data_IF_485112355258
#
_entry.id   IF_485112355258
#
_cell.length_a   1.000
_cell.length_b   1.000
_cell.length_c   1.000
_cell.angle_alpha   90.00
_cell.angle_beta   90.00
_cell.angle_gamma   90.00
#
_symmetry.space_group_name_H-M   'P 1'
#
loop_
_entity.id
_entity.type
_entity.pdbx_description
1 polymer ?
#
# COMPACT_ATOMS: atom_id res chain seq x y z
N UNK A 1 -28.15 37.68 -54.54
CA UNK A 1 -27.95 38.30 -53.03
C UNK A 1 -27.99 36.71 -52.82
N UNK A 2 -27.10 36.47 -52.12
CA UNK A 2 -26.81 34.63 -52.10
C UNK A 2 -26.21 34.38 -50.37
N UNK A 3 -27.52 33.95 -49.76
CA UNK A 3 -27.31 33.23 -47.94
C UNK A 3 -25.99 32.24 -48.04
N UNK A 4 -25.33 32.02 -47.28
CA UNK A 4 -25.07 30.86 -46.97
C UNK A 4 -23.95 31.57 -45.19
N UNK A 5 -24.73 31.71 -44.16
CA UNK A 5 -25.12 30.74 -42.93
C UNK A 5 -23.79 30.22 -42.49
N UNK A 6 -23.49 31.09 -41.01
CA UNK A 6 -22.37 30.62 -40.29
C UNK A 6 -22.39 29.22 -39.81
N UNK A 7 -20.46 28.79 -39.87
CA UNK A 7 -20.25 27.73 -39.45
C UNK A 7 -20.14 28.22 -37.64
N UNK A 8 -20.83 27.55 -37.14
CA UNK A 8 -21.40 27.53 -35.65
C UNK A 8 -20.64 26.40 -35.68
N UNK A 9 -19.46 25.42 -35.02
CA UNK A 9 -18.94 24.49 -34.90
C UNK A 9 -19.27 23.86 -33.34
N UNK A 10 -20.28 23.79 -33.51
CA UNK A 10 -20.89 23.13 -32.02
C UNK A 10 -19.84 22.07 -31.75
N UNK A 11 -18.90 21.97 -30.84
CA UNK A 11 -18.59 20.66 -30.02
C UNK A 11 -19.31 20.19 -29.09
N UNK A 12 -19.48 19.23 -29.27
CA UNK A 12 -20.62 18.28 -28.53
C UNK A 12 -19.64 17.40 -27.44
N UNK A 13 -19.07 17.90 -26.35
CA UNK A 13 -18.32 17.13 -25.65
C UNK A 13 -19.37 16.03 -25.16
N UNK A 14 -18.89 14.67 -25.95
CA UNK A 14 -19.48 13.56 -25.13
C UNK A 14 -18.22 13.50 -24.19
N UNK A 15 -18.81 13.70 -23.02
CA UNK A 15 -18.31 12.86 -21.79
C UNK A 15 -18.77 11.54 -21.68
N UNK A 16 -17.93 10.89 -22.32
CA UNK A 16 -17.43 9.73 -22.13
C UNK A 16 -16.90 9.12 -20.71
N UNK A 17 -17.89 8.86 -19.95
CA UNK A 17 -18.30 8.54 -18.87
C UNK A 17 -17.01 7.15 -18.67
N UNK A 18 -15.62 7.11 -18.69
CA UNK A 18 -15.10 5.86 -18.86
C UNK A 18 -15.08 5.44 -17.53
N UNK A 19 -15.46 4.52 -17.28
CA UNK A 19 -14.74 2.96 -16.50
C UNK A 19 -15.83 3.09 -15.29
N UNK A 20 -17.27 2.52 -15.50
CA UNK A 20 -17.47 1.56 -14.64
C UNK A 20 -17.33 0.55 -15.80
N UNK A 21 -16.33 -0.23 -14.31
CA UNK A 21 -15.60 -1.81 -15.46
C UNK A 21 -14.40 -2.43 -14.56
N UNK A 22 -14.22 -1.92 -13.52
CA UNK A 22 -12.91 -2.45 -12.63
C UNK A 22 -14.13 -3.50 -11.39
N UNK A 23 -14.71 -4.47 -11.91
CA UNK A 23 -15.31 -4.97 -10.53
C UNK A 23 -14.56 -5.09 -9.22
N UNK A 24 -15.05 -4.49 -8.34
CA UNK A 24 -14.59 -4.12 -7.19
C UNK A 24 -13.90 -5.76 -6.65
N UNK A 25 -12.73 -5.84 -6.30
CA UNK A 25 -12.22 -7.48 -5.84
C UNK A 25 -12.94 -8.06 -4.73
N UNK A 26 -13.27 -9.18 -5.47
CA UNK A 26 -13.83 -10.02 -4.16
C UNK A 26 -12.83 -9.90 -2.37
N UNK A 27 -13.08 -9.97 -1.50
CA UNK A 27 -12.97 -10.57 -0.39
C UNK A 27 -11.82 -11.76 -0.46
N UNK A 28 -12.09 -12.49 -1.44
CA UNK A 28 -11.40 -13.54 -1.26
C UNK A 28 -10.29 -13.38 -1.90
N UNK A 29 -10.40 -12.39 -3.41
CA UNK A 29 -9.25 -12.31 -3.99
C UNK A 29 -7.96 -11.72 -3.56
N UNK A 30 -8.73 -10.52 -2.63
CA UNK A 30 -8.17 -9.49 -1.89
C UNK A 30 -7.47 -10.11 -0.70
N UNK A 31 -8.20 -10.76 0.20
CA UNK A 31 -7.61 -11.83 1.44
C UNK A 31 -6.19 -12.60 0.86
N UNK A 32 -6.69 -13.53 -0.17
CA UNK A 32 -5.49 -14.61 -0.99
C UNK A 32 -4.29 -13.59 -1.53
N UNK A 33 -4.13 -12.21 -2.02
CA UNK A 33 -3.21 -11.41 -2.46
C UNK A 33 -2.24 -11.47 -1.23
N UNK A 34 -3.48 -10.39 0.21
CA UNK A 34 -2.77 -10.48 1.25
C UNK A 34 -2.44 -11.26 1.68
N UNK A 35 -2.46 -13.06 1.75
CA UNK A 35 -1.98 -13.97 2.16
C UNK A 35 -0.68 -14.25 1.56
N UNK A 36 -0.60 -14.13 0.14
CA UNK A 36 1.08 -14.28 -0.45
C UNK A 36 1.38 -13.42 -0.01
N UNK A 37 1.18 -11.56 0.58
CA UNK A 37 2.15 -10.86 0.89
C UNK A 37 2.89 -11.36 2.45
N UNK A 38 2.03 -11.65 3.26
CA UNK A 38 2.44 -12.51 4.67
C UNK A 38 3.81 -13.28 4.10
N UNK A 39 3.37 -14.18 3.63
CA UNK A 39 4.09 -15.03 2.98
C UNK A 39 5.67 -14.91 2.12
N UNK A 40 5.29 -14.19 1.63
CA UNK A 40 6.15 -13.06 0.76
C UNK A 40 7.26 -12.71 1.89
N UNK A 41 6.52 -11.55 2.64
CA UNK A 41 7.50 -11.13 3.61
C UNK A 41 8.04 -12.18 4.80
N UNK A 42 7.66 -13.24 4.94
CA UNK A 42 8.24 -14.32 5.90
C UNK A 42 9.22 -14.75 5.21
N UNK A 43 9.29 -14.91 3.48
CA UNK A 43 10.38 -15.74 3.17
C UNK A 43 11.41 -14.51 2.38
N UNK A 44 11.26 -13.39 2.08
CA UNK A 44 12.37 -12.36 1.98
C UNK A 44 13.51 -12.31 2.20
N UNK A 45 14.41 -12.64 1.96
CA UNK A 45 16.38 -12.75 2.27
C UNK A 45 15.98 -11.66 3.45
N UNK A 46 15.39 -10.14 3.39
CA UNK A 46 16.01 -9.49 4.21
C UNK A 46 15.47 -9.70 5.33
N UNK A 47 13.79 -9.84 5.46
CA UNK A 47 13.35 -10.12 7.07
C UNK A 47 13.13 -11.56 7.47
N UNK A 48 14.19 -12.46 6.64
CA UNK A 48 14.30 -13.58 6.75
C UNK A 48 16.33 -13.46 7.79
N UNK A 49 17.07 -12.73 7.48
CA UNK A 49 18.18 -12.56 8.37
C UNK A 49 17.43 -11.96 9.69
N UNK A 50 18.31 -12.83 10.77
CA UNK A 50 17.81 -12.91 12.01
C UNK A 50 18.23 -11.63 12.53
N UNK A 51 18.77 -10.48 12.19
CA UNK A 51 19.48 -9.08 12.85
C UNK A 51 18.12 -8.08 12.18
N UNK A 52 17.45 -8.36 11.28
CA UNK A 52 15.85 -7.79 11.23
C UNK A 52 14.79 -7.91 11.97
N UNK A 53 14.76 -9.32 12.70
CA UNK A 53 14.10 -9.12 13.62
C UNK A 53 12.30 -9.26 13.48
N UNK A 54 11.85 -9.90 11.58
CA UNK A 54 10.50 -9.26 11.46
C UNK A 54 9.46 -10.70 12.64
N UNK A 55 8.95 -9.48 12.89
CA UNK A 55 8.02 -10.39 13.64
C UNK A 55 6.24 -9.93 13.04
N UNK A 56 5.87 -10.96 13.44
CA UNK A 56 4.13 -10.76 12.49
C UNK A 56 3.30 -10.82 13.67
N UNK A 57 2.78 -9.94 13.97
CA UNK A 57 1.54 -9.30 14.78
C UNK A 57 -0.09 -9.83 14.51
N UNK A 58 -0.02 -9.92 13.53
CA UNK A 58 -1.49 -10.69 12.96
C UNK A 58 -1.23 -10.86 11.62
N UNK A 59 -1.78 -12.08 11.63
CA UNK A 59 -1.79 -12.82 10.08
C UNK A 59 -3.55 -12.35 8.97
N UNK A 60 -3.67 -12.33 8.16
CA UNK A 60 -4.79 -12.26 7.05
C UNK A 60 -5.41 -13.28 7.16
N UNK A 61 -5.84 -14.22 8.68
CA UNK A 61 -6.48 -15.64 8.39
C UNK A 61 -7.86 -15.03 8.94
N UNK A 62 -8.06 -14.41 9.31
CA UNK A 62 -9.43 -14.11 10.08
C UNK A 62 -10.07 -13.07 9.80
N UNK A 63 -11.01 -12.96 9.30
CA UNK A 63 -12.38 -12.19 8.59
C UNK A 63 -12.71 -10.89 10.14
N UNK A 64 -12.34 -9.48 9.62
CA UNK A 64 -12.92 -8.48 10.66
C UNK A 64 -13.83 -7.85 10.44
N UNK A 65 -15.24 -8.02 11.18
CA UNK A 65 -16.53 -7.17 10.74
C UNK A 65 -16.17 -5.72 10.11
N UNK A 66 -16.62 -4.86 9.68
CA UNK A 66 -16.14 -3.66 9.31
C UNK A 66 -17.26 -2.30 8.99
N UNK A 67 -18.28 -3.57 8.44
CA UNK A 67 -19.53 -2.93 8.01
C UNK A 67 -20.68 -3.85 7.75
N UNK A 68 -22.08 -3.58 7.60
CA UNK A 68 -23.14 -4.66 7.88
C UNK A 68 -22.60 -5.28 6.23
N UNK A 69 -22.81 -7.04 6.81
CA UNK A 69 -22.46 -7.83 5.94
C UNK A 69 -20.96 -7.81 5.02
N UNK A 70 -20.28 -6.69 5.73
CA UNK A 70 -18.92 -6.49 5.05
C UNK A 70 -17.85 -7.03 6.09
N UNK A 71 -16.40 -7.70 5.39
CA UNK A 71 -15.23 -7.72 6.46
C UNK A 71 -14.01 -7.62 5.81
N UNK A 72 -13.10 -7.18 6.57
CA UNK A 72 -11.77 -7.18 5.71
C UNK A 72 -10.67 -7.96 6.71
N UNK A 73 -9.78 -8.32 6.23
CA UNK A 73 -8.75 -9.05 6.73
C UNK A 73 -7.35 -7.86 6.47
N UNK A 74 -6.28 -8.39 7.81
CA UNK A 74 -5.49 -7.31 8.50
C UNK A 74 -4.39 -8.33 8.60
N UNK A 75 -3.36 -7.79 7.86
CA UNK A 75 -1.94 -8.26 8.21
C UNK A 75 -1.18 -7.08 9.11
N UNK A 76 -0.38 -7.64 10.04
CA UNK A 76 0.17 -6.27 10.77
C UNK A 76 1.85 -6.89 11.00
N UNK A 77 2.63 -6.63 10.69
CA UNK A 77 4.47 -6.80 10.92
C UNK A 77 5.14 -5.83 12.09
N UNK A 78 6.41 -5.82 12.49
CA UNK A 78 7.06 -5.46 12.99
C UNK A 78 8.36 -5.89 12.22
N UNK A 79 9.72 -5.10 11.85
CA UNK A 79 10.90 -5.27 11.68
C UNK A 79 11.93 -3.82 12.14
N UNK A 80 12.70 -4.43 12.71
CA UNK A 80 14.08 -4.05 13.06
C UNK A 80 15.22 -3.93 12.21
N UNK A 81 15.46 -2.77 11.86
CA UNK A 81 16.70 -2.42 11.00
C UNK A 81 17.89 -2.12 12.13
N UNK A 82 18.72 -3.09 12.90
CA UNK A 82 19.77 -2.60 13.63
C UNK A 82 20.42 -1.30 12.86
N UNK A 83 20.55 -0.03 13.77
CA UNK A 83 21.26 1.19 13.85
C UNK A 83 22.73 0.73 13.77
N UNK A 84 23.70 0.97 12.87
CA UNK A 84 25.11 0.99 13.35
C UNK A 84 25.61 2.46 13.17
N UNK A 85 26.17 2.68 14.19
CA UNK A 85 26.76 4.09 14.84
C UNK A 85 26.64 5.05 13.09
N UNK A 86 25.48 5.12 12.46
CA UNK A 86 25.43 6.37 11.79
C UNK A 86 24.24 7.13 12.15
N UNK A 87 24.53 8.26 11.92
CA UNK A 87 23.37 9.52 11.75
C UNK A 87 22.16 9.23 11.62
N UNK A 88 20.91 9.17 12.48
CA UNK A 88 19.99 9.34 12.61
C UNK A 88 18.93 9.47 11.56
N UNK A 89 19.31 10.71 10.60
CA UNK A 89 18.85 11.37 9.10
C UNK A 89 19.03 9.78 8.14
N UNK A 90 20.04 9.77 8.11
CA UNK A 90 20.97 8.52 6.79
C UNK A 90 20.47 7.11 7.38
N UNK A 91 20.07 6.69 8.87
CA UNK A 91 19.56 5.52 9.33
C UNK A 91 18.23 5.57 8.64
N UNK A 92 17.65 6.12 8.69
CA UNK A 92 16.07 6.82 8.52
C UNK A 92 15.65 6.83 6.93
N UNK A 93 16.41 7.28 6.10
CA UNK A 93 16.89 7.22 4.55
C UNK A 93 17.11 5.87 4.57
N UNK A 94 17.81 5.39 4.56
CA UNK A 94 18.27 3.96 4.46
C UNK A 94 17.23 2.79 4.82
N UNK A 95 16.52 2.81 5.67
CA UNK A 95 15.32 2.27 6.28
C UNK A 95 14.27 2.22 4.92
N UNK A 96 13.59 4.10 5.18
CA UNK A 96 12.81 4.14 4.05
C UNK A 96 13.29 3.47 2.53
N UNK A 97 14.18 3.63 2.25
CA UNK A 97 14.91 3.13 0.52
C UNK A 97 14.56 1.91 0.08
N UNK A 98 15.21 1.08 1.79
CA UNK A 98 14.76 -0.51 1.85
C UNK A 98 13.19 -0.93 1.85
N UNK A 99 12.24 -0.62 1.99
CA UNK A 99 11.30 -0.60 2.80
C UNK A 99 10.38 -0.36 1.20
N UNK A 100 10.59 1.03 0.66
CA UNK A 100 9.94 1.02 -0.55
C UNK A 100 9.91 0.12 -1.82
N UNK A 101 11.61 -0.18 -2.08
CA UNK A 101 11.93 -0.66 -2.72
C UNK A 101 11.51 -2.65 -2.34
N UNK A 102 11.27 -2.55 -1.59
CA UNK A 102 10.55 -3.87 -1.03
C UNK A 102 8.53 -3.99 -1.33
N UNK A 103 8.14 -2.86 -0.90
CA UNK A 103 6.90 -2.69 -1.65
C UNK A 103 6.62 -2.77 -2.70
N UNK A 104 7.63 -2.09 -3.37
CA UNK A 104 7.37 -2.13 -5.10
C UNK A 104 7.67 -3.75 -5.77
N UNK A 105 9.60 -4.01 -5.28
CA UNK A 105 9.78 -4.95 -6.22
C UNK A 105 9.49 -5.97 -5.56
N UNK A 106 9.35 -6.35 -4.37
CA UNK A 106 8.99 -8.06 -3.86
C UNK A 106 7.43 -8.23 -3.65
N UNK A 107 6.57 -6.93 -3.27
CA UNK A 107 5.22 -7.07 -3.02
C UNK A 107 4.09 -6.78 -4.20
N UNK A 108 5.09 -5.76 -4.82
CA UNK A 108 4.29 -5.30 -6.31
C UNK A 108 3.17 -3.77 -5.92
N UNK A 109 3.39 -3.74 -4.66
CA UNK A 109 2.85 -2.20 -4.24
C UNK A 109 3.02 -1.36 -5.00
N UNK A 110 2.06 -0.15 -5.82
CA UNK A 110 2.07 0.91 -6.38
C UNK A 110 2.31 1.95 -5.04
N UNK A 111 3.29 2.61 -5.09
CA UNK A 111 3.30 3.74 -3.67
C UNK A 111 2.95 5.35 -4.00
N UNK A 112 1.89 5.86 -3.27
CA UNK A 112 1.45 7.00 -3.01
C UNK A 112 2.86 7.48 -2.76
N UNK A 113 3.15 8.68 -4.03
CA UNK A 113 4.55 9.83 -4.11
C UNK A 113 3.54 11.02 -3.38
N UNK A 114 2.92 11.05 -2.70
CA UNK A 114 2.70 12.43 -2.12
C UNK A 114 3.48 13.09 -1.48
N UNK A 115 4.02 13.96 -1.84
CA UNK A 115 5.18 14.96 -1.16
C UNK A 115 4.52 15.74 -0.27
N UNK A 116 3.36 15.59 0.07
CA UNK A 116 2.92 16.06 1.47
C UNK A 116 2.90 15.77 2.62
N UNK A 117 3.48 14.17 2.71
CA UNK A 117 3.67 13.27 3.37
C UNK A 117 4.21 14.37 4.48
N UNK A 118 3.33 14.52 5.59
CA UNK A 118 3.81 14.93 6.61
C UNK A 118 4.47 13.94 7.71
N UNK A 119 5.93 13.99 7.12
CA UNK A 119 6.94 13.52 8.26
C UNK A 119 6.87 14.02 9.24
N UNK A 120 6.62 12.68 10.77
CA UNK A 120 6.34 12.97 12.17
C UNK A 120 7.89 13.57 12.38
N UNK A 121 8.06 13.99 13.41
CA UNK A 121 9.12 14.26 13.94
C UNK A 121 9.88 13.33 14.22
N UNK A 122 9.55 12.24 14.02
CA UNK A 122 10.51 11.23 14.79
C UNK A 122 10.28 9.86 13.70
N UNK A 123 9.53 10.16 12.23
CA UNK A 123 9.75 8.99 11.34
C UNK A 123 8.82 9.39 10.31
N UNK A 124 9.20 8.68 9.10
CA UNK A 124 8.29 8.62 7.84
C UNK A 124 7.26 7.73 7.40
N UNK A 125 5.87 7.97 6.98
CA UNK A 125 5.16 6.88 6.42
C UNK A 125 4.96 6.75 4.83
N UNK A 126 5.53 5.03 4.79
CA UNK A 126 5.28 5.03 3.58
C UNK A 126 3.56 4.60 2.86
N UNK A 127 3.30 4.54 1.91
CA UNK A 127 1.48 4.18 1.65
C UNK A 127 1.68 3.77 0.04
N UNK A 128 0.85 2.79 0.15
CA UNK A 128 0.62 2.07 -1.43
C UNK A 128 -0.53 1.46 -1.21
N UNK A 129 -0.98 0.67 -2.75
CA UNK A 129 -1.76 0.29 -2.85
C UNK A 129 -1.87 -0.70 -3.98
N UNK A 130 -2.15 -1.89 -3.98
CA UNK A 130 -2.89 -2.87 -5.12
C UNK A 130 -3.85 -2.64 -5.94
N UNK A 131 -3.66 -1.88 -6.60
CA UNK A 131 -4.86 -1.44 -8.02
C UNK A 131 -5.69 -2.82 -8.32
N UNK A 132 -5.28 -3.83 -8.53
CA UNK A 132 -5.92 -5.45 -8.86
C UNK A 132 -6.68 -5.90 -7.95
N UNK A 133 -6.07 -5.88 -6.60
CA UNK A 133 -6.46 -6.55 -5.35
C UNK A 133 -7.32 -5.90 -3.95
N UNK A 134 -7.52 -4.42 -4.29
CA UNK A 134 -7.43 -3.00 -3.53
C UNK A 134 -7.12 -3.61 -1.91
N UNK A 135 -5.88 -4.07 -1.34
CA UNK A 135 -5.18 -4.17 -0.59
C UNK A 135 -4.28 -3.00 -0.44
N UNK A 136 -4.50 -2.54 0.57
CA UNK A 136 -3.86 -0.98 0.73
C UNK A 136 -2.70 -1.13 1.98
N UNK A 137 -1.72 -1.19 1.89
CA UNK A 137 -0.48 -0.72 2.82
C UNK A 137 0.06 0.78 3.12
N UNK A 138 0.44 0.71 4.75
CA UNK A 138 0.67 2.01 5.80
C UNK A 138 2.03 1.29 6.55
N UNK A 139 3.03 1.35 5.92
CA UNK A 139 4.46 1.58 6.87
C UNK A 139 4.81 3.29 7.68
N UNK A 140 5.07 2.49 8.63
CA UNK A 140 5.73 3.70 9.61
C UNK A 140 7.30 3.55 9.84
N UNK A 141 7.63 4.03 9.39
CA UNK A 141 9.33 4.02 9.69
C UNK A 141 9.38 4.99 10.41
N UNK A 142 10.41 4.45 11.42
CA UNK A 142 11.12 4.99 12.41
C UNK A 142 12.60 5.05 12.90
N UNK A 143 13.95 6.03 13.33
CA UNK A 143 15.02 5.47 13.48
C UNK A 143 15.13 4.82 14.53
N UNK A 144 14.21 4.76 15.70
CA UNK A 144 14.12 3.32 16.97
C UNK A 144 13.84 1.84 16.36
N UNK A 145 14.58 1.24 17.12
CA UNK A 145 13.18 0.04 17.11
C UNK A 145 11.83 -0.22 17.62
N UNK A 146 10.79 -0.55 17.00
CA UNK A 146 11.37 -1.50 15.36
C UNK A 146 11.01 -0.36 14.57
N UNK A 147 12.13 -0.42 13.59
CA UNK A 147 12.18 0.73 12.15
C UNK A 147 11.09 0.33 11.76
N UNK A 148 10.35 -0.45 11.38
CA UNK A 148 9.24 -0.56 10.43
C UNK A 148 7.91 -0.85 11.61
N UNK A 149 6.93 -0.78 11.20
CA UNK A 149 5.59 -0.87 11.28
C UNK A 149 4.83 -1.26 10.40
N UNK A 150 4.64 -2.87 10.02
CA UNK A 150 3.88 -2.49 8.70
C UNK A 150 2.52 -2.81 9.01
N UNK A 151 1.83 -2.45 8.32
CA UNK A 151 -0.04 -2.88 8.36
C UNK A 151 -0.98 -2.73 7.14
N UNK A 152 -0.83 -3.55 6.09
CA UNK A 152 -2.01 -3.68 5.40
C UNK A 152 -2.72 -4.49 5.21
N UNK A 153 -3.98 -4.08 4.58
CA UNK A 153 -5.68 -4.66 4.95
C UNK A 153 -6.37 -4.08 3.29
N UNK A 154 -6.98 -5.06 3.81
CA UNK A 154 -8.13 -5.32 2.47
C UNK A 154 -9.25 -4.03 2.53
N UNK A 155 -9.69 -3.84 1.57
CA UNK A 155 -11.13 -2.90 1.79
C UNK A 155 -12.05 -3.77 2.73
N UNK A 156 -13.26 -3.08 2.70
CA UNK A 156 -14.21 -3.87 3.73
C UNK A 156 -15.32 -4.04 2.76
N UNK A 157 -15.24 -5.65 2.41
CA UNK A 157 -15.70 -6.13 1.06
C UNK A 157 -16.79 -7.44 1.74
N UNK A 158 -17.63 -7.02 1.09
CA UNK A 158 -18.48 -8.52 1.08
C UNK A 158 -17.98 -9.68 0.85
N UNK A 159 -18.82 -10.93 1.51
CA UNK A 159 -17.87 -12.49 1.59
C UNK A 159 -18.40 -13.20 0.02
#
# INVERSE_FOLDING_TARGET
MRVVVLLATGLALIVVAAGCGASEPSLQTAAAELQKDTQRLETDDVFKNPTYKLRILQRPDKDIPCDKDKFKRVMRATADYARIDEPLFHHLDRAQGLMENRLIRALGYELDLDITQSDADEGRFIYGMKGDSGVKVTVYVAPEAPTWRIHAQTACLSK
#
